data_IF_795599378068
#
_entry.id   IF_795599378068
#
_cell.length_a   1.000
_cell.length_b   1.000
_cell.length_c   1.000
_cell.angle_alpha   90.00
_cell.angle_beta   90.00
_cell.angle_gamma   90.00
#
_symmetry.space_group_name_H-M   'P 1'
#
loop_
_entity.id
_entity.type
_entity.pdbx_description
1 polymer ?
#
# COMPACT_ATOMS: atom_id res chain seq x y z
N UNK A 1 -20.99 16.29 16.81
CA UNK A 1 -19.46 16.05 18.08
C UNK A 1 -19.50 17.74 17.65
N UNK A 2 -18.87 18.34 16.64
CA UNK A 2 -18.64 20.56 16.75
C UNK A 2 -19.65 21.02 17.60
N UNK A 3 -20.65 20.52 17.28
CA UNK A 3 -21.88 21.44 17.87
C UNK A 3 -21.75 21.03 20.20
N UNK A 4 -21.58 19.87 20.42
CA UNK A 4 -21.21 19.83 21.97
C UNK A 4 -19.88 19.89 22.49
N UNK A 5 -18.57 20.44 21.53
CA UNK A 5 -17.16 20.88 21.74
C UNK A 5 -17.77 22.14 21.84
N UNK A 6 -18.53 23.02 21.30
CA UNK A 6 -18.87 24.54 21.62
C UNK A 6 -19.25 24.80 23.02
N UNK A 7 -20.65 23.89 23.43
CA UNK A 7 -21.11 24.11 24.37
C UNK A 7 -20.80 23.67 26.04
N UNK A 8 -19.77 22.99 25.89
CA UNK A 8 -18.97 22.05 26.58
C UNK A 8 -17.98 21.77 26.94
N UNK A 9 -16.86 22.06 27.95
CA UNK A 9 -15.25 21.81 28.21
C UNK A 9 -15.10 20.24 28.59
N UNK A 10 -15.59 19.56 28.52
CA UNK A 10 -15.94 18.51 28.80
C UNK A 10 -16.79 17.65 28.27
N UNK A 11 -16.28 16.61 27.19
CA UNK A 11 -17.35 16.06 26.19
C UNK A 11 -17.14 14.46 25.74
N UNK A 12 -18.09 13.53 26.61
CA UNK A 12 -18.10 12.04 26.60
C UNK A 12 -18.82 11.98 25.09
N UNK A 13 -18.75 10.57 23.95
CA UNK A 13 -19.74 10.54 23.24
C UNK A 13 -19.09 8.96 22.82
N UNK A 14 -20.51 8.46 22.11
CA UNK A 14 -20.20 7.16 21.90
C UNK A 14 -20.67 7.20 20.52
N UNK A 15 -19.96 7.21 19.53
CA UNK A 15 -20.65 7.02 18.12
C UNK A 15 -19.42 5.96 17.10
N UNK A 16 -20.19 6.25 15.92
CA UNK A 16 -18.96 5.59 14.54
C UNK A 16 -17.94 5.95 14.61
N UNK A 17 -17.30 4.50 14.40
CA UNK A 17 -15.82 4.69 14.56
C UNK A 17 -14.79 5.21 13.59
N UNK A 18 -15.51 5.53 11.80
CA UNK A 18 -15.19 5.79 11.23
C UNK A 18 -14.06 6.48 10.71
N UNK A 19 -14.02 8.06 11.06
CA UNK A 19 -13.36 9.10 11.16
C UNK A 19 -11.69 8.42 11.41
N UNK A 20 -11.33 7.27 12.59
CA UNK A 20 -10.65 7.01 13.40
C UNK A 20 -9.28 6.11 12.14
N UNK A 21 -9.74 5.72 10.66
CA UNK A 21 -9.56 5.22 10.33
C UNK A 21 -9.78 5.99 8.55
N UNK A 22 -10.10 7.09 8.54
CA UNK A 22 -10.26 7.92 7.07
C UNK A 22 -11.18 7.36 6.86
N UNK A 23 -12.05 6.59 7.11
CA UNK A 23 -13.11 5.91 6.26
C UNK A 23 -14.74 6.68 6.17
N UNK A 24 -15.49 6.25 5.07
CA UNK A 24 -16.57 6.36 5.18
C UNK A 24 -17.04 7.50 4.49
N UNK A 25 -18.19 8.30 4.66
CA UNK A 25 -18.63 9.46 3.90
C UNK A 25 -18.29 10.64 5.28
N UNK A 26 -17.38 10.74 5.84
CA UNK A 26 -16.95 11.29 6.86
C UNK A 26 -15.78 12.51 5.86
N UNK A 27 -16.01 13.67 5.75
CA UNK A 27 -15.23 14.73 5.14
C UNK A 27 -13.80 14.78 5.52
N UNK A 28 -12.88 14.42 4.67
CA UNK A 28 -11.38 13.92 4.98
C UNK A 28 -10.95 15.29 6.03
N UNK A 29 -11.22 16.51 5.78
CA UNK A 29 -11.07 17.50 6.47
C UNK A 29 -11.27 17.52 7.99
N UNK A 30 -12.32 17.36 8.10
CA UNK A 30 -13.21 17.06 9.09
C UNK A 30 -12.54 15.80 10.23
N UNK A 31 -12.04 14.50 9.19
CA UNK A 31 -11.62 13.48 9.65
C UNK A 31 -10.23 14.14 10.55
N UNK A 32 -9.28 14.88 9.58
CA UNK A 32 -8.02 15.26 10.06
C UNK A 32 -8.06 16.43 10.81
N UNK A 33 -9.38 17.37 10.90
CA UNK A 33 -9.40 17.92 12.27
C UNK A 33 -9.67 17.72 14.06
N UNK A 34 -10.19 16.25 13.66
CA UNK A 34 -10.56 15.28 15.00
C UNK A 34 -9.39 14.86 15.32
N UNK A 35 -8.61 14.00 13.83
CA UNK A 35 -7.59 13.12 14.59
C UNK A 35 -6.42 13.88 14.94
N UNK A 36 -6.15 15.15 14.53
CA UNK A 36 -5.43 16.60 14.98
C UNK A 36 -5.42 17.19 16.41
N UNK A 37 -6.37 17.02 16.85
CA UNK A 37 -6.99 17.39 17.85
C UNK A 37 -5.80 17.46 19.41
N UNK A 38 -5.23 17.62 19.79
CA UNK A 38 -4.74 16.93 21.17
C UNK A 38 -5.33 17.01 22.11
N UNK A 39 -6.73 17.81 22.49
CA UNK A 39 -7.27 17.57 23.33
C UNK A 39 -8.34 16.77 23.73
N UNK A 40 -8.71 15.61 22.32
CA UNK A 40 -9.33 14.49 22.02
C UNK A 40 -8.60 13.03 22.39
N UNK A 41 -9.05 12.19 23.54
CA UNK A 41 -8.67 10.95 23.18
C UNK A 41 -10.09 9.70 23.05
N UNK A 42 -9.06 8.21 22.50
CA UNK A 42 -10.19 7.48 22.33
C UNK A 42 -9.89 6.90 23.95
N UNK A 43 -11.34 6.35 24.59
CA UNK A 43 -11.44 5.97 25.78
C UNK A 43 -11.87 4.05 25.41
N UNK A 44 -12.67 3.80 23.91
CA UNK A 44 -12.85 2.51 23.80
C UNK A 44 -13.27 2.27 22.45
N UNK A 45 -12.42 1.37 21.93
CA UNK A 45 -13.09 1.22 21.03
C UNK A 45 -13.31 -0.32 20.15
N UNK A 46 -14.83 -0.55 19.90
CA UNK A 46 -15.38 -2.12 19.75
C UNK A 46 -15.84 -2.23 18.25
N UNK A 47 -14.85 -3.14 17.17
CA UNK A 47 -14.87 -3.09 16.41
C UNK A 47 -16.48 -3.81 15.55
N UNK A 48 -16.58 -4.85 16.52
CA UNK A 48 -17.85 -5.17 16.42
C UNK A 48 -19.43 -4.58 17.02
N UNK A 49 -20.12 -3.54 16.43
CA UNK A 49 -21.06 -2.61 17.04
C UNK A 49 -22.14 -3.85 17.75
N UNK A 50 -22.54 -5.01 17.37
CA UNK A 50 -23.44 -5.67 18.07
C UNK A 50 -22.87 -6.02 19.25
N UNK A 51 -21.78 -6.05 19.65
CA UNK A 51 -21.41 -6.04 21.26
C UNK A 51 -22.07 -4.91 22.26
N UNK A 52 -22.41 -3.55 21.67
CA UNK A 52 -22.60 -2.68 22.54
C UNK A 52 -24.22 -2.39 22.07
N UNK A 53 -24.59 -2.14 21.08
CA UNK A 53 -25.75 -1.63 20.19
C UNK A 53 -26.36 -3.45 20.06
N UNK A 54 -27.21 -4.30 20.52
CA UNK A 54 -27.96 -5.10 19.59
C UNK A 54 -28.37 -4.76 18.50
N UNK A 55 -28.35 -5.92 17.22
CA UNK A 55 -29.12 -5.85 16.13
C UNK A 55 -28.35 -4.74 15.15
N UNK A 56 -27.35 -4.42 15.45
CA UNK A 56 -26.38 -3.20 14.86
C UNK A 56 -25.28 -3.56 14.02
N UNK A 57 -24.96 -3.54 12.65
CA UNK A 57 -23.78 -3.15 11.71
C UNK A 57 -23.57 -2.21 11.12
N UNK A 58 -22.61 -1.57 12.35
CA UNK A 58 -21.80 -0.34 11.89
C UNK A 58 -20.21 -0.70 11.67
N UNK A 59 -20.64 -0.28 10.07
CA UNK A 59 -18.99 -0.79 9.69
C UNK A 59 -18.12 0.73 9.56
N UNK A 60 -16.70 -0.36 10.57
CA UNK A 60 -15.80 0.23 10.94
C UNK A 60 -15.73 0.64 12.62
N UNK A 61 -16.94 -0.22 13.21
CA UNK A 61 -17.13 -0.03 14.64
C UNK A 61 -17.43 1.10 15.24
N UNK A 62 -17.90 0.87 16.82
CA UNK A 62 -18.26 2.39 17.47
C UNK A 62 -16.91 2.36 18.66
N UNK A 63 -17.33 3.90 18.82
CA UNK A 63 -15.61 4.49 20.00
C UNK A 63 -16.21 5.14 20.81
N UNK A 64 -15.87 5.02 22.33
CA UNK A 64 -16.18 6.30 22.61
C UNK A 64 -15.22 7.35 22.69
N UNK A 65 -15.41 8.29 22.61
CA UNK A 65 -14.40 9.20 22.68
C UNK A 65 -14.31 10.46 23.61
N UNK A 66 -13.05 10.94 24.33
CA UNK A 66 -13.46 12.13 25.77
C UNK A 66 -12.41 13.06 24.92
N UNK A 67 -13.30 14.30 25.26
CA UNK A 67 -12.26 15.57 24.73
C UNK A 67 -12.54 16.52 26.43
N UNK A 68 -11.15 16.99 26.36
CA UNK A 68 -11.13 18.07 27.47
C UNK A 68 -10.37 19.03 26.99
N UNK A 69 -11.35 20.75 26.99
CA UNK A 69 -10.83 21.46 26.41
C UNK A 69 -9.35 21.73 26.97
N UNK A 70 -8.99 21.73 28.31
CA UNK A 70 -8.05 21.94 28.34
C UNK A 70 -6.63 20.63 28.90
N UNK A 71 -7.19 19.73 28.79
CA UNK A 71 -6.26 18.77 28.82
C UNK A 71 -5.74 18.18 27.75
N UNK A 72 -4.45 17.89 27.24
CA UNK A 72 -3.48 17.88 25.96
C UNK A 72 -3.46 16.19 26.62
N UNK A 73 -3.76 15.28 25.72
CA UNK A 73 -3.22 14.12 25.34
C UNK A 73 -2.30 13.71 24.15
N UNK A 74 -2.16 14.60 23.26
CA UNK A 74 -1.26 14.14 22.23
C UNK A 74 -2.34 14.34 21.23
N UNK A 75 -2.05 14.17 19.67
CA UNK A 75 -3.11 14.49 18.77
C UNK A 75 -2.88 12.75 18.50
N UNK A 76 -4.26 12.31 17.54
CA UNK A 76 -4.57 10.52 17.59
C UNK A 76 -4.11 10.50 16.76
N UNK A 77 -3.55 11.14 15.56
CA UNK A 77 -2.69 11.12 14.21
C UNK A 77 -3.23 10.06 13.42
N UNK A 78 -2.60 8.98 13.82
CA UNK A 78 -3.32 7.44 13.14
C UNK A 78 -4.04 6.57 14.34
N UNK A 79 -4.92 6.19 14.40
CA UNK A 79 -5.54 5.16 15.39
C UNK A 79 -5.10 3.45 15.11
N UNK A 80 -4.61 3.21 16.45
CA UNK A 80 -3.89 1.99 16.50
C UNK A 80 -4.36 0.97 17.64
N UNK A 81 -5.75 -0.01 16.83
CA UNK A 81 -6.49 -0.30 17.77
C UNK A 81 -5.76 -1.06 18.81
N UNK A 82 -4.89 -1.58 18.59
CA UNK A 82 -4.09 -2.52 20.04
C UNK A 82 -3.01 -2.11 20.38
N UNK A 83 -2.77 -1.76 21.72
CA UNK A 83 -2.04 -1.36 22.91
C UNK A 83 -1.24 -1.47 22.25
N UNK A 84 -0.54 -3.14 21.90
CA UNK A 84 0.72 -2.90 21.94
C UNK A 84 1.36 -2.52 20.47
N UNK A 85 1.02 -2.33 19.79
CA UNK A 85 1.12 -1.85 18.71
C UNK A 85 1.13 -0.49 18.68
N UNK A 86 0.08 0.30 19.43
CA UNK A 86 0.19 1.74 19.77
C UNK A 86 1.77 2.11 20.08
N UNK A 87 2.32 0.86 21.86
CA UNK A 87 3.66 1.13 22.14
C UNK A 87 4.35 0.76 21.28
N UNK A 88 4.57 -0.02 20.84
CA UNK A 88 5.75 -0.24 19.30
C UNK A 88 6.10 1.15 18.82
N UNK A 89 4.92 1.33 17.86
CA UNK A 89 4.41 2.64 16.83
C UNK A 89 5.37 3.80 17.38
N UNK A 90 5.02 3.90 18.84
CA UNK A 90 5.58 4.94 19.35
C UNK A 90 7.24 5.08 19.65
N UNK A 91 7.85 3.75 19.76
CA UNK A 91 9.16 3.61 20.15
C UNK A 91 9.63 3.85 18.62
N UNK A 92 9.10 3.15 17.61
CA UNK A 92 9.32 4.04 16.43
C UNK A 92 9.79 5.05 15.88
N UNK A 93 8.72 5.62 16.47
CA UNK A 93 8.91 7.11 16.00
C UNK A 93 9.23 8.06 16.77
N UNK A 94 10.10 7.67 17.92
CA UNK A 94 11.59 8.00 18.63
C UNK A 94 12.91 7.63 18.39
N UNK A 95 12.85 6.90 17.09
CA UNK A 95 14.23 6.52 16.41
C UNK A 95 14.74 6.93 15.41
N UNK A 96 14.12 8.36 14.91
CA UNK A 96 13.94 9.37 13.76
C UNK A 96 14.41 8.25 12.50
N UNK A 97 13.51 7.03 11.98
CA UNK A 97 13.47 5.82 11.35
C UNK A 97 13.43 6.40 9.92
N UNK A 98 13.57 6.33 8.95
CA UNK A 98 13.49 6.18 7.97
C UNK A 98 12.44 5.34 7.23
N UNK A 99 11.44 5.39 6.35
CA UNK A 99 9.60 3.98 5.98
C UNK A 99 10.48 3.63 5.22
N UNK A 100 10.21 2.48 5.40
CA UNK A 100 10.06 1.10 4.22
C UNK A 100 9.43 1.73 2.98
N UNK A 101 8.25 2.53 3.37
CA UNK A 101 7.23 3.17 2.09
C UNK A 101 8.26 4.23 0.87
N UNK A 102 9.50 5.02 1.80
CA UNK A 102 9.97 5.94 0.76
C UNK A 102 10.76 5.20 -0.42
N UNK A 103 11.15 3.39 -0.54
CA UNK A 103 11.84 2.78 -1.54
C UNK A 103 10.47 1.65 -2.54
N UNK A 104 9.41 2.17 -1.52
CA UNK A 104 7.97 1.31 -2.75
C UNK A 104 7.42 2.23 -3.95
N UNK A 105 8.02 1.51 -5.09
CA UNK A 105 7.41 1.73 -6.43
C UNK A 105 6.01 1.65 -6.62
N UNK A 106 5.24 2.71 -6.54
CA UNK A 106 3.91 2.13 -6.87
C UNK A 106 3.42 1.25 -8.67
N UNK A 107 1.87 0.68 -8.26
CA UNK A 107 1.82 -0.15 -8.78
C UNK A 107 1.67 0.65 -10.65
N UNK A 108 1.34 1.87 -10.12
CA UNK A 108 1.09 3.10 -11.80
C UNK A 108 2.40 3.17 -12.43
N UNK A 109 3.54 2.60 -11.59
CA UNK A 109 5.04 2.61 -12.15
C UNK A 109 5.43 2.95 -13.43
N UNK A 110 4.76 1.64 -14.30
CA UNK A 110 5.07 1.42 -15.48
C UNK A 110 3.87 1.67 -16.29
N UNK A 111 3.42 2.67 -17.29
CA UNK A 111 2.99 3.01 -18.13
C UNK A 111 3.13 3.00 -19.39
N UNK A 112 1.96 3.29 -20.62
CA UNK A 112 2.13 2.89 -22.26
C UNK A 112 3.11 4.64 -22.64
N UNK A 113 3.73 4.31 -24.02
CA UNK A 113 4.51 5.89 -23.81
C UNK A 113 3.06 6.36 -25.07
N UNK A 114 3.60 7.18 -25.68
CA UNK A 114 2.77 8.13 -26.84
C UNK A 114 2.96 7.19 -28.48
N UNK A 115 4.44 6.22 -28.39
CA UNK A 115 4.69 5.84 -29.26
C UNK A 115 3.97 4.58 -29.55
N UNK A 116 3.96 3.69 -28.23
CA UNK A 116 2.96 2.97 -28.68
C UNK A 116 1.39 3.21 -28.96
N UNK A 117 1.11 4.19 -28.99
CA UNK A 117 -0.47 4.74 -29.32
C UNK A 117 -0.22 4.83 -30.64
N UNK A 118 0.85 5.41 -30.98
CA UNK A 118 1.11 6.05 -32.50
C UNK A 118 1.12 4.70 -33.68
N UNK A 119 1.29 4.13 -32.69
CA UNK A 119 2.15 2.90 -33.78
C UNK A 119 0.69 1.60 -34.20
N UNK A 120 0.18 1.63 -32.82
CA UNK A 120 -1.11 0.75 -32.47
C UNK A 120 -2.59 1.45 -31.94
N UNK A 121 -2.15 2.51 -33.16
CA UNK A 121 -4.56 3.14 -32.56
C UNK A 121 -5.14 2.50 -32.27
N UNK A 122 -5.71 1.16 -32.88
CA UNK A 122 -6.40 0.09 -32.56
C UNK A 122 -6.37 -0.38 -30.94
N UNK A 123 -5.24 -0.39 -30.45
CA UNK A 123 -5.55 -0.52 -28.81
C UNK A 123 -6.39 0.36 -28.34
N UNK A 124 -6.87 1.52 -28.66
CA UNK A 124 -7.36 2.76 -27.74
C UNK A 124 -8.66 2.28 -27.56
N UNK A 125 -9.26 1.51 -28.41
CA UNK A 125 -10.62 1.12 -28.05
C UNK A 125 -10.92 -0.22 -27.09
N UNK A 126 -9.75 -1.19 -26.83
CA UNK A 126 -9.64 -1.80 -25.98
C UNK A 126 -9.04 -1.49 -24.56
N UNK A 127 -8.77 -0.34 -24.27
CA UNK A 127 -8.52 0.43 -23.82
C UNK A 127 -9.30 0.75 -22.20
N UNK A 128 -9.57 0.91 -20.71
CA UNK A 128 -10.75 1.87 -20.64
C UNK A 128 -10.03 2.95 -20.65
N UNK A 129 -11.44 3.87 -21.28
CA UNK A 129 -11.70 4.98 -21.25
C UNK A 129 -11.10 6.10 -19.77
N UNK A 130 -10.19 6.74 -20.14
CA UNK A 130 -9.17 7.99 -19.28
C UNK A 130 -8.29 7.06 -18.69
N UNK A 131 -7.66 5.85 -19.34
CA UNK A 131 -6.65 4.86 -18.35
C UNK A 131 -5.96 4.06 -19.41
N UNK A 132 -6.05 4.99 -20.78
CA UNK A 132 -5.26 4.29 -22.05
C UNK A 132 -3.40 4.21 -21.72
N UNK A 133 -3.28 4.86 -20.82
CA UNK A 133 -1.56 4.73 -20.73
C UNK A 133 -1.21 3.42 -19.21
N UNK A 134 -2.41 2.93 -18.43
CA UNK A 134 -2.31 2.53 -17.68
C UNK A 134 -2.05 0.90 -18.12
N UNK A 135 -0.95 0.35 -17.22
CA UNK A 135 -0.30 -1.06 -17.01
C UNK A 135 -1.58 -2.00 -16.08
N UNK A 136 -2.59 -1.54 -16.44
CA UNK A 136 -4.13 -2.44 -16.40
C UNK A 136 -3.75 -3.87 -15.32
N UNK A 137 -4.07 -4.47 -14.62
CA UNK A 137 -3.88 -6.04 -14.06
C UNK A 137 -4.40 -6.97 -15.15
N UNK A 138 -5.12 -6.41 -16.13
CA UNK A 138 -5.79 -7.43 -17.13
C UNK A 138 -5.28 -6.98 -18.56
N UNK A 139 -4.06 -6.27 -18.65
CA UNK A 139 -4.02 -6.15 -19.94
C UNK A 139 -2.53 -6.67 -20.89
N UNK A 140 -2.25 -7.65 -20.31
CA UNK A 140 -1.64 -9.20 -20.49
C UNK A 140 -2.24 -9.72 -21.59
N UNK A 141 -4.15 -10.06 -21.29
CA UNK A 141 -4.56 -10.58 -21.42
C UNK A 141 -5.00 -9.77 -22.88
N UNK A 142 -5.87 -8.41 -22.73
CA UNK A 142 -6.14 -7.66 -23.50
C UNK A 142 -5.56 -7.31 -24.97
N UNK A 143 -4.12 -7.16 -24.66
CA UNK A 143 -3.29 -7.04 -25.55
C UNK A 143 -2.35 -8.06 -26.00
N UNK A 144 -3.26 -9.05 -25.82
CA UNK A 144 -2.14 -10.04 -26.20
C UNK A 144 -1.75 -10.15 -27.76
N UNK A 145 -0.64 -10.71 -28.26
CA UNK A 145 -0.33 -11.16 -29.64
C UNK A 145 -0.48 -9.10 -30.41
N UNK A 146 -0.84 -8.42 -29.77
CA UNK A 146 -0.84 -6.70 -30.76
C UNK A 146 0.73 -6.18 -29.87
N UNK A 147 0.47 -6.31 -28.53
CA UNK A 147 1.47 -5.30 -27.86
C UNK A 147 2.42 -6.44 -27.15
N UNK A 148 1.93 -7.36 -26.31
CA UNK A 148 2.18 -8.18 -25.67
C UNK A 148 2.59 -9.86 -26.55
N UNK A 149 3.71 -10.20 -25.97
CA UNK A 149 3.87 -11.61 -26.51
C UNK A 149 4.71 -12.35 -25.75
N UNK A 150 4.10 -13.52 -25.83
CA UNK A 150 4.81 -14.88 -25.06
C UNK A 150 6.12 -15.11 -24.98
N UNK A 151 6.42 -15.20 -26.56
CA UNK A 151 7.89 -14.77 -27.11
C UNK A 151 8.48 -13.76 -27.33
N UNK A 152 9.73 -13.90 -27.67
CA UNK A 152 10.39 -12.31 -28.00
C UNK A 152 10.23 -12.67 -29.11
N UNK A 153 9.71 -11.15 -30.09
CA UNK A 153 9.68 -10.95 -31.62
C UNK A 153 11.38 -11.01 -31.80
N UNK A 154 12.05 -11.65 -33.03
CA UNK A 154 12.76 -11.06 -33.80
C UNK A 154 12.99 -10.06 -35.02
N UNK A 155 12.22 -9.03 -34.49
CA UNK A 155 12.28 -8.03 -35.58
C UNK A 155 13.22 -7.08 -35.29
N UNK A 156 14.06 -7.15 -34.43
CA UNK A 156 15.42 -6.33 -34.36
C UNK A 156 14.78 -5.10 -33.39
N UNK A 157 13.89 -5.57 -32.96
CA UNK A 157 13.48 -4.04 -32.03
C UNK A 157 14.33 -4.59 -30.21
N UNK A 158 14.35 -3.83 -29.46
CA UNK A 158 14.57 -3.93 -28.14
C UNK A 158 13.30 -4.27 -27.37
N UNK A 159 13.48 -5.35 -26.32
CA UNK A 159 12.23 -5.74 -25.83
C UNK A 159 12.31 -5.84 -24.12
N UNK A 160 11.69 -5.95 -23.68
CA UNK A 160 11.35 -6.14 -22.26
C UNK A 160 10.75 -7.15 -21.47
N UNK A 161 10.79 -7.60 -20.37
CA UNK A 161 9.72 -8.32 -19.66
C UNK A 161 8.66 -8.11 -19.15
N UNK A 162 7.26 -7.88 -18.86
CA UNK A 162 6.52 -7.40 -18.20
C UNK A 162 5.41 -8.54 -17.02
N UNK A 163 5.84 -8.92 -15.78
CA UNK A 163 4.86 -9.84 -15.01
C UNK A 163 3.29 -8.68 -14.75
N UNK A 164 2.77 -10.19 -15.10
CA UNK A 164 1.45 -9.68 -14.91
C UNK A 164 0.33 -10.89 -14.66
N UNK A 165 -0.90 -10.73 -14.86
CA UNK A 165 -1.77 -11.91 -14.42
C UNK A 165 -2.17 -12.32 -15.96
N UNK A 166 -2.74 -13.14 -16.33
CA UNK A 166 -3.47 -13.34 -17.36
C UNK A 166 -4.01 -14.87 -16.69
N UNK A 167 -5.54 -14.17 -16.57
CA UNK A 167 -6.36 -15.04 -16.24
C UNK A 167 -6.02 -14.85 -13.87
N UNK A 168 -5.90 -15.72 -13.89
CA UNK A 168 -5.49 -15.94 -11.91
C UNK A 168 -3.90 -16.26 -12.29
N UNK A 169 -3.32 -16.70 -13.24
CA UNK A 169 -2.00 -17.25 -13.24
C UNK A 169 -0.87 -16.12 -13.54
N UNK A 170 0.13 -15.81 -13.00
CA UNK A 170 0.94 -14.96 -12.93
C UNK A 170 2.01 -15.52 -14.49
N UNK A 171 2.41 -14.49 -14.89
CA UNK A 171 2.71 -14.63 -16.82
C UNK A 171 3.73 -13.35 -16.99
N UNK A 172 5.11 -14.16 -17.31
CA UNK A 172 5.51 -13.16 -18.42
C UNK A 172 5.30 -12.63 -19.54
N UNK A 173 5.73 -11.62 -19.87
CA UNK A 173 5.07 -11.10 -21.39
C UNK A 173 5.71 -10.26 -21.92
N UNK A 174 6.36 -10.11 -23.53
CA UNK A 174 7.60 -9.87 -23.91
C UNK A 174 6.86 -8.26 -24.56
N UNK A 175 7.41 -7.20 -24.05
CA UNK A 175 6.59 -5.96 -24.78
C UNK A 175 8.34 -4.82 -25.66
N UNK A 176 7.85 -4.13 -26.44
CA UNK A 176 9.00 -3.30 -27.45
C UNK A 176 9.25 -2.32 -26.09
N UNK A 177 10.42 -2.17 -25.53
CA UNK A 177 10.93 -1.35 -24.58
C UNK A 177 10.62 -0.30 -24.93
N UNK A 178 10.47 0.73 -26.13
CA UNK A 178 9.87 2.27 -26.47
C UNK A 178 8.47 2.65 -25.88
N UNK A 179 7.57 1.39 -25.96
CA UNK A 179 6.39 0.78 -25.90
C UNK A 179 5.95 1.81 -24.09
N UNK A 180 7.25 1.65 -23.36
CA UNK A 180 7.11 1.69 -21.86
C UNK A 180 7.96 2.86 -21.39
N UNK A 181 7.15 3.26 -20.11
CA UNK A 181 7.93 4.57 -19.64
C UNK A 181 7.98 3.52 -18.16
N UNK A 182 9.42 3.24 -18.12
CA UNK A 182 10.03 2.74 -16.89
C UNK A 182 10.23 3.65 -15.47
N UNK A 183 9.85 3.06 -14.26
CA UNK A 183 10.57 3.85 -12.84
C UNK A 183 12.56 3.40 -13.07
N UNK A 184 13.16 4.37 -12.09
CA UNK A 184 13.91 4.70 -11.98
C UNK A 184 14.58 2.69 -11.40
N UNK A 185 14.47 2.04 -10.75
CA UNK A 185 14.15 0.64 -10.02
C UNK A 185 14.12 -0.14 -11.10
N UNK A 186 13.91 0.00 -12.59
CA UNK A 186 13.88 -0.65 -13.64
C UNK A 186 15.31 -1.74 -13.99
N UNK A 187 16.19 -0.46 -14.22
CA UNK A 187 17.80 -1.66 -14.13
C UNK A 187 18.04 -1.68 -12.88
N UNK A 188 17.57 -2.19 -12.09
CA UNK A 188 17.45 -2.72 -10.91
C UNK A 188 17.22 -4.25 -10.22
N UNK A 189 18.01 -4.93 -9.57
CA UNK A 189 16.95 -6.01 -8.32
C UNK A 189 16.18 -5.29 -7.79
N UNK A 190 14.94 -5.34 -7.32
CA UNK A 190 14.30 -5.68 -6.54
C UNK A 190 12.90 -6.30 -6.71
N UNK A 191 11.83 -5.93 -5.57
CA UNK A 191 11.52 -7.26 -4.67
C UNK A 191 9.19 -6.88 -5.21
N UNK A 192 8.74 -7.71 -5.91
CA UNK A 192 7.86 -7.31 -6.23
C UNK A 192 6.27 -7.58 -5.14
N UNK A 193 5.65 -7.14 -4.48
CA UNK A 193 4.60 -7.26 -4.21
C UNK A 193 3.63 -7.23 -4.79
N UNK A 194 2.26 -7.99 -4.36
CA UNK A 194 0.98 -8.11 -5.08
C UNK A 194 0.10 -6.46 -4.22
N UNK A 195 -0.47 -5.61 -5.37
CA UNK A 195 -1.17 -4.48 -4.77
C UNK A 195 -2.17 -4.62 -3.45
N UNK A 196 -2.57 -6.24 -4.13
CA UNK A 196 -3.94 -6.21 -3.13
C UNK A 196 -3.52 -7.33 -2.30
N UNK A 197 -3.73 -7.67 -1.30
CA UNK A 197 -3.86 -8.80 -0.30
C UNK A 197 -4.28 -8.83 0.47
N UNK A 198 -5.27 -10.16 0.69
CA UNK A 198 -6.01 -10.93 1.70
C UNK A 198 -7.49 -10.19 1.71
N UNK A 199 -7.91 -10.16 2.55
CA UNK A 199 -9.16 -9.56 3.18
C UNK A 199 -9.06 -7.82 3.32
N UNK A 200 -7.93 -7.58 4.77
CA UNK A 200 -7.34 -6.45 4.92
C UNK A 200 -7.51 -6.96 6.65
N UNK A 201 -7.92 -8.07 7.40
CA UNK A 201 -7.94 -8.77 8.36
C UNK A 201 -6.21 -8.27 9.05
N UNK A 202 -6.23 -7.98 10.43
CA UNK A 202 -4.90 -7.98 10.65
C UNK A 202 -4.17 -9.12 11.20
N UNK A 203 -3.24 -9.36 10.80
CA UNK A 203 -2.33 -10.65 10.84
C UNK A 203 -2.02 -11.58 9.23
N UNK A 204 -2.82 -11.12 8.58
CA UNK A 204 -2.77 -11.64 7.17
C UNK A 204 -1.52 -11.83 6.81
N UNK A 205 -1.18 -12.99 6.08
CA UNK A 205 0.01 -13.34 5.05
C UNK A 205 0.70 -12.32 3.91
N UNK A 206 1.53 -11.85 3.40
CA UNK A 206 1.67 -11.45 2.36
C UNK A 206 1.50 -12.33 1.55
N UNK A 207 1.06 -12.28 0.59
CA UNK A 207 1.16 -13.23 -1.09
C UNK A 207 2.81 -13.30 -1.12
N UNK A 208 2.98 -14.37 -1.57
CA UNK A 208 4.66 -14.21 -1.78
C UNK A 208 5.07 -13.57 -2.44
N UNK A 209 6.24 -12.65 -2.22
CA UNK A 209 7.06 -11.99 -3.09
C UNK A 209 7.99 -12.38 -3.69
N UNK A 210 7.71 -11.30 -4.70
CA UNK A 210 8.46 -11.94 -6.02
C UNK A 210 9.93 -11.48 -6.15
N UNK A 211 11.21 -11.62 -6.37
CA UNK A 211 12.48 -11.30 -6.49
C UNK A 211 12.40 -10.87 -8.08
N UNK A 212 12.99 -9.60 -8.64
CA UNK A 212 12.31 -9.16 -10.08
C UNK A 212 14.09 -8.78 -10.35
N UNK A 213 14.45 -9.56 -11.32
CA UNK A 213 15.88 -9.47 -11.94
C UNK A 213 15.87 -7.87 -12.52
N UNK A 214 16.97 -7.14 -12.93
CA UNK A 214 17.37 -5.62 -13.91
C UNK A 214 16.57 -6.30 -15.17
N UNK A 215 15.64 -4.90 -15.48
CA UNK A 215 15.23 -5.37 -16.86
C UNK A 215 13.57 -6.11 -16.85
N UNK A 216 13.16 -6.64 -15.59
CA UNK A 216 11.91 -6.89 -15.76
C UNK A 216 10.52 -5.87 -15.27
N UNK A 217 9.74 -5.59 -15.40
CA UNK A 217 8.67 -4.59 -14.69
C UNK A 217 7.50 -5.45 -14.58
N UNK A 218 6.30 -4.83 -13.80
CA UNK A 218 4.90 -5.12 -13.67
C UNK A 218 3.94 -4.63 -14.36
N UNK A 219 2.64 -5.27 -14.20
CA UNK A 219 1.45 -4.69 -14.12
C UNK A 219 1.00 -4.08 -12.76
N UNK A 220 -0.35 -3.18 -12.93
CA UNK A 220 -1.11 -2.49 -11.37
C UNK A 220 -1.14 -4.02 -10.57
N UNK A 221 -1.10 -5.10 -11.01
CA UNK A 221 -1.01 -5.79 -10.06
C UNK A 221 -0.50 -5.93 -8.86
N UNK A 222 0.75 -5.83 -8.94
CA UNK A 222 2.01 -6.12 -8.26
C UNK A 222 2.47 -4.29 -7.94
N UNK A 223 3.23 -4.19 -7.22
CA UNK A 223 4.32 -3.01 -6.66
C UNK A 223 5.76 -3.69 -6.33
N UNK A 224 6.67 -2.42 -6.82
CA UNK A 224 7.92 -2.60 -6.13
C UNK A 224 8.81 -2.36 -4.94
N UNK A 225 9.29 -2.93 -4.34
CA UNK A 225 10.27 -2.53 -3.08
C UNK A 225 12.00 -2.74 -3.04
N UNK A 226 12.59 -1.35 -3.42
CA UNK A 226 14.05 -1.03 -3.46
C UNK A 226 14.43 -0.88 -4.85
N UNK A 227 15.56 -0.70 -4.80
CA UNK A 227 16.03 -0.12 -5.50
C UNK A 227 17.67 -0.90 -5.73
N UNK A 228 17.53 -2.38 -5.59
CA UNK A 228 18.97 -3.17 -5.13
C UNK A 228 20.35 -3.53 -6.26
N UNK A 229 20.85 -3.37 -5.35
CA UNK A 229 22.33 -3.83 -6.44
C UNK A 229 22.87 -5.40 -6.58
N UNK A 230 22.15 -6.13 -6.22
CA UNK A 230 22.25 -7.25 -5.52
C UNK A 230 21.04 -8.19 -5.58
N UNK A 231 20.80 -9.54 -5.95
CA UNK A 231 19.90 -10.14 -5.45
C UNK A 231 19.78 -10.57 -4.00
N UNK A 232 20.83 -10.25 -3.62
CA UNK A 232 20.81 -10.47 -2.18
C UNK A 232 20.17 -9.66 -1.30
N UNK A 233 20.39 -8.87 -1.64
CA UNK A 233 19.53 -6.99 -1.14
C UNK A 233 18.35 -7.69 -1.56
N UNK A 234 17.31 -7.92 -2.56
CA UNK A 234 16.25 -8.28 -3.17
C UNK A 234 15.75 -9.81 -2.03
N UNK A 235 16.79 -10.69 -1.93
CA UNK A 235 16.45 -12.01 -0.73
C UNK A 235 16.35 -11.20 0.44
N UNK A 236 17.04 -10.09 0.99
CA UNK A 236 16.63 -9.30 2.73
C UNK A 236 15.84 -8.85 2.51
N UNK A 237 15.43 -7.93 1.74
CA UNK A 237 14.27 -7.02 1.63
C UNK A 237 12.79 -8.31 1.65
N UNK A 238 12.80 -9.08 0.79
CA UNK A 238 12.21 -10.11 0.47
C UNK A 238 11.92 -10.82 2.07
N UNK A 239 12.83 -11.16 3.03
CA UNK A 239 12.89 -11.98 4.34
C UNK A 239 12.36 -10.91 5.41
N UNK A 240 12.67 -9.65 5.39
CA UNK A 240 12.26 -8.70 6.33
C UNK A 240 11.12 -8.30 5.89
N UNK A 241 10.37 -8.38 5.41
CA UNK A 241 8.73 -8.11 4.71
C UNK A 241 7.78 -8.87 5.20
N UNK A 242 8.30 -10.70 5.58
CA UNK A 242 8.15 -11.47 5.56
C UNK A 242 8.16 -11.68 7.27
N UNK A 243 8.73 -11.01 8.09
CA UNK A 243 8.41 -10.76 9.73
C UNK A 243 7.31 -10.58 10.02
N UNK A 244 7.62 -10.87 11.56
CA UNK A 244 6.09 -10.93 12.56
C UNK A 244 6.17 -9.59 12.59
N UNK A 245 7.01 -8.48 12.95
CA UNK A 245 7.49 -7.54 13.14
C UNK A 245 6.99 -6.40 11.75
N UNK A 246 7.28 -6.69 10.63
CA UNK A 246 7.27 -5.93 9.31
C UNK A 246 5.25 -6.29 9.31
N UNK A 247 4.88 -7.39 9.36
CA UNK A 247 3.97 -7.42 8.72
C UNK A 247 2.94 -6.80 10.05
N UNK A 248 3.46 -6.71 11.26
CA UNK A 248 2.57 -6.28 12.41
C UNK A 248 2.17 -4.56 12.28
N UNK A 249 3.52 -4.40 11.99
CA UNK A 249 3.61 -2.67 11.86
C UNK A 249 3.10 -2.03 10.12
N UNK A 250 2.83 -3.22 9.27
CA UNK A 250 1.98 -2.77 8.08
C UNK A 250 0.59 -3.00 8.58
N UNK A 251 0.13 -3.95 9.49
CA UNK A 251 -1.04 -4.21 10.08
C UNK A 251 -1.66 -2.77 10.49
N UNK A 252 -0.98 -2.19 11.34
CA UNK A 252 -0.92 -0.60 11.62
C UNK A 252 -1.96 -0.19 10.71
N UNK A 253 -1.77 0.38 9.42
CA UNK A 253 -2.67 0.85 8.72
C UNK A 253 -2.87 0.45 7.43
N UNK A 254 -3.18 -0.87 7.48
CA UNK A 254 -3.47 -1.77 6.50
C UNK A 254 -5.34 -2.46 7.10
N UNK A 255 -6.03 -1.49 6.61
CA UNK A 255 -7.29 -1.91 6.97
C UNK A 255 -8.01 -2.20 6.13
N UNK A 256 -7.86 -2.69 4.24
CA UNK A 256 -8.62 -3.20 3.83
C UNK A 256 -7.28 -3.85 2.80
N UNK A 257 -7.84 -4.80 1.71
CA UNK A 257 -6.95 -5.26 1.06
C UNK A 257 -5.90 -4.78 0.40
N UNK A 258 -6.02 -3.36 -0.20
CA UNK A 258 -5.06 -2.68 -0.97
C UNK A 258 -3.40 -2.48 0.16
N UNK A 259 -2.41 -2.45 -0.39
CA UNK A 259 -1.38 -2.22 0.49
C UNK A 259 -0.26 -1.03 -0.23
N UNK A 260 -0.83 0.07 -0.76
CA UNK A 260 0.17 0.62 -1.25
C UNK A 260 1.05 1.26 -0.39
N UNK A 261 2.02 2.29 -0.76
CA UNK A 261 3.46 2.62 -0.30
C UNK A 261 3.02 3.01 1.12
N UNK A 262 2.09 4.55 1.61
CA UNK A 262 1.58 5.02 2.71
C UNK A 262 1.00 3.95 3.70
N UNK A 263 0.66 2.85 3.38
CA UNK A 263 0.38 1.53 4.39
C UNK A 263 1.84 1.16 5.24
N UNK A 264 2.84 1.31 4.64
CA UNK A 264 4.07 0.72 4.85
C UNK A 264 4.68 2.38 5.84
N UNK A 265 4.32 3.13 6.27
CA UNK A 265 4.61 4.07 6.98
C UNK A 265 5.67 3.89 8.50
N UNK A 266 4.43 2.58 8.97
CA UNK A 266 5.30 2.45 10.23
C UNK A 266 6.06 0.99 10.12
N UNK A 267 7.00 0.79 9.25
CA UNK A 267 7.77 -0.11 8.64
C UNK A 267 9.18 0.78 8.66
N UNK A 268 10.01 0.44 9.07
CA UNK A 268 11.62 1.18 9.07
C UNK A 268 11.99 0.15 8.29
N UNK A 269 12.98 1.23 7.42
CA UNK A 269 13.56 0.67 6.30
C UNK A 269 15.16 0.43 7.01
N UNK A 270 14.92 -0.95 6.66
CA UNK A 270 16.63 -1.61 7.36
C UNK A 270 17.98 -1.24 6.35
N UNK A 271 18.89 -1.86 6.30
CA UNK A 271 19.98 -1.68 5.57
C UNK A 271 19.79 -3.34 5.03
N UNK A 272 20.05 -3.48 3.98
CA UNK A 272 19.68 -4.43 3.33
C UNK A 272 21.04 -5.01 2.76
N UNK A 273 22.26 -4.61 2.84
CA UNK A 273 23.39 -4.35 1.91
C UNK A 273 24.42 -5.36 2.83
N UNK A 274 25.21 -5.88 2.55
CA UNK A 274 26.42 -6.87 3.33
C UNK A 274 26.90 -6.14 4.15
N UNK A 275 27.38 -4.95 4.04
CA UNK A 275 27.84 -4.23 5.29
C UNK A 275 26.32 -4.22 6.60
N UNK A 276 25.04 -4.48 6.36
CA UNK A 276 24.05 -4.33 7.46
C UNK A 276 24.34 -5.39 8.75
N UNK A 277 24.32 -4.60 10.01
CA UNK A 277 24.50 -5.91 11.55
C UNK A 277 23.36 -6.16 11.22
N UNK A 278 22.24 -6.73 10.45
CA UNK A 278 21.27 -7.77 10.91
C UNK A 278 21.68 -8.50 9.86
N UNK A 279 21.95 -10.08 10.47
CA UNK A 279 21.66 -11.15 9.39
C UNK A 279 20.83 -11.46 8.35
N UNK A 280 20.86 -11.24 7.63
CA UNK A 280 20.12 -11.97 6.31
C UNK A 280 20.37 -12.76 5.68
N UNK A 281 20.97 -13.87 6.05
CA UNK A 281 21.53 -15.09 5.50
C UNK A 281 20.41 -16.18 5.83
#
# INVERSE_FOLDING_TARGET
LDASYEIADKVEMIHPARFLFNAGSTPKAWNEKMLSDPHLTVLHYESDSSKIFANTDIKGGVVITYRDKVKNYGAIEHFIVFDELRSIARKIKKTDYVSLSKVIYAAESYRFTETMHKENSSVESLLSKGHKYDFKSNVLSKLDNIVFFSEMPKDGSSYIKILGLDGSKRTEKWIRKDYVRVPENFGSYKVFISKANGSGAFGETLSAPIIAEPGIGHTQTFMSIGKCESEQEAIAITKYVKTKFARAMLGVLKITQDCPAPKWKYVPLQDFTAHSDIDWS
#
